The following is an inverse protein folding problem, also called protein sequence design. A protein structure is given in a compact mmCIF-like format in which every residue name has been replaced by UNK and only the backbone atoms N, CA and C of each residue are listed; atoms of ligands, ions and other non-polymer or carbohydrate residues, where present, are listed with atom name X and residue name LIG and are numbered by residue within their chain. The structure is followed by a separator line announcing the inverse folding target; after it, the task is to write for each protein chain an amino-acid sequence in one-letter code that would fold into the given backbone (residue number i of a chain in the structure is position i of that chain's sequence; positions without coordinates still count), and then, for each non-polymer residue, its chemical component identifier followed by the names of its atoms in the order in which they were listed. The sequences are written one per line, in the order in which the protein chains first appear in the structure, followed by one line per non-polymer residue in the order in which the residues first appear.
data_IF_143040969011
#
_entry.id   IF_143040969011
#
_cell.length_a   1.000
_cell.length_b   1.000
_cell.length_c   1.000
_cell.angle_alpha   90.00
_cell.angle_beta   90.00
_cell.angle_gamma   90.00
#
_symmetry.space_group_name_H-M   'P 1'
#
loop_
_entity.id
_entity.type
_entity.pdbx_description
1 polymer ?
#
# COMPACT_ATOMS: atom_id res chain seq x y z
N UNK A 1 -23.86 1.40 0.58
CA UNK A 1 -23.26 1.41 -0.94
C UNK A 1 -22.28 -0.06 -1.23
N UNK A 2 -23.10 -0.48 -1.67
CA UNK A 2 -22.20 -1.97 -2.09
C UNK A 2 -21.25 -1.83 -2.67
N UNK A 3 -19.60 -2.74 -2.40
CA UNK A 3 -18.68 -2.93 -3.52
C UNK A 3 -19.16 -4.32 -3.79
N UNK A 4 -18.81 -3.87 -5.26
CA UNK A 4 -19.03 -5.79 -6.25
C UNK A 4 -17.98 -6.26 -5.63
N UNK A 5 -18.07 -8.33 -5.56
CA UNK A 5 -16.93 -8.75 -4.86
C UNK A 5 -15.80 -9.60 -6.47
N UNK A 6 -16.13 -8.63 -7.44
CA UNK A 6 -15.58 -8.59 -8.61
C UNK A 6 -14.75 -7.35 -8.82
N UNK A 7 -14.80 -6.27 -8.11
CA UNK A 7 -14.40 -5.02 -8.20
C UNK A 7 -12.92 -4.71 -7.89
N UNK A 8 -12.11 -3.68 -8.71
CA UNK A 8 -10.59 -3.39 -8.55
C UNK A 8 -10.69 -3.28 -6.93
N UNK A 9 -11.34 -3.06 -5.96
CA UNK A 9 -11.49 -3.13 -4.74
C UNK A 9 -11.50 -4.46 -4.06
N UNK A 10 -11.89 -5.31 -4.50
CA UNK A 10 -12.09 -6.71 -4.28
C UNK A 10 -10.81 -7.52 -4.73
N UNK A 11 -10.02 -7.11 -5.91
CA UNK A 11 -8.87 -7.36 -6.89
C UNK A 11 -7.81 -6.99 -5.47
N UNK A 12 -7.78 -5.87 -5.32
CA UNK A 12 -6.47 -5.07 -4.57
C UNK A 12 -6.46 -6.01 -3.17
N UNK A 13 -7.74 -6.18 -2.38
CA UNK A 13 -7.95 -7.32 -1.15
C UNK A 13 -7.12 -8.87 -0.87
N UNK A 14 -7.53 -9.27 -2.45
CA UNK A 14 -7.28 -10.63 -2.81
C UNK A 14 -5.93 -10.74 -2.68
N UNK A 15 -5.37 -9.76 -3.60
CA UNK A 15 -4.36 -9.81 -3.94
C UNK A 15 -3.49 -9.61 -2.19
N UNK A 16 -3.24 -9.08 -1.77
CA UNK A 16 -3.13 -8.16 -0.24
C UNK A 16 -2.87 -9.71 0.67
N UNK A 17 -3.92 -10.67 0.29
CA UNK A 17 -4.41 -11.89 1.18
C UNK A 17 -3.14 -12.77 1.01
N UNK A 18 -3.31 -12.78 -0.86
CA UNK A 18 -2.51 -13.91 -1.32
C UNK A 18 -0.85 -13.51 -0.97
N UNK A 19 -0.40 -12.09 -1.24
CA UNK A 19 0.73 -12.12 -0.57
C UNK A 19 0.91 -11.84 1.23
N UNK A 20 0.14 -12.51 2.14
CA UNK A 20 0.39 -12.78 2.96
C UNK A 20 0.02 -11.65 3.77
N UNK A 21 -0.44 -10.85 3.82
CA UNK A 21 -1.13 -9.53 4.46
C UNK A 21 -2.49 -10.15 5.41
N UNK A 22 -2.12 -10.19 6.56
CA UNK A 22 -3.08 -10.24 7.56
C UNK A 22 -3.54 -9.28 8.20
N UNK A 23 -3.22 -8.09 8.45
CA UNK A 23 -3.75 -7.08 9.05
C UNK A 23 -3.22 -5.27 8.25
N UNK A 24 -3.65 -4.37 7.81
CA UNK A 24 -3.58 -3.24 7.70
C UNK A 24 -3.62 -2.22 8.53
N UNK A 25 -3.05 -1.14 8.69
CA UNK A 25 -2.77 -0.26 9.70
C UNK A 25 -3.33 0.94 8.84
N UNK A 26 -4.60 2.34 9.01
CA UNK A 26 -4.99 2.82 8.50
C UNK A 26 -6.40 3.84 9.14
N UNK A 27 -6.13 4.95 8.60
CA UNK A 27 -7.82 5.39 8.91
C UNK A 27 -8.50 5.78 7.56
N UNK A 28 -9.71 5.47 8.05
CA UNK A 28 -10.86 5.76 6.83
C UNK A 28 -11.28 6.38 6.71
N UNK A 29 -11.36 7.18 5.35
CA UNK A 29 -11.92 8.30 4.28
C UNK A 29 -12.83 7.87 3.17
N UNK A 30 -13.49 8.77 2.71
CA UNK A 30 -14.70 8.16 1.36
C UNK A 30 -13.74 7.77 -0.16
N UNK A 31 -12.58 8.12 0.02
CA UNK A 31 -11.64 8.15 -1.10
C UNK A 31 -11.23 6.24 -1.29
N UNK A 32 -10.38 5.85 -0.52
CA UNK A 32 -10.06 4.78 0.17
C UNK A 32 -11.02 3.68 0.57
N UNK A 33 -12.53 3.93 1.20
CA UNK A 33 -13.80 3.36 1.83
C UNK A 33 -14.23 1.80 0.52
N UNK A 34 -13.84 1.78 -0.73
CA UNK A 34 -14.22 0.97 -1.51
C UNK A 34 -13.19 -0.56 -0.65
N UNK A 35 -11.77 -0.25 -0.71
CA UNK A 35 -11.10 -1.07 -0.32
C UNK A 35 -11.29 -1.50 0.97
N UNK A 36 -11.49 -0.46 1.97
CA UNK A 36 -11.68 -0.96 3.47
C UNK A 36 -12.64 -1.51 3.30
N UNK A 37 -13.96 -1.35 2.67
CA UNK A 37 -14.94 -2.68 2.97
C UNK A 37 -14.99 -4.37 2.88
N UNK A 38 -14.00 -4.25 1.51
CA UNK A 38 -13.42 -5.53 0.84
C UNK A 38 -12.65 -6.41 2.04
N UNK A 39 -11.75 -5.73 2.62
CA UNK A 39 -10.66 -6.66 3.33
C UNK A 39 -11.50 -7.24 4.59
N UNK A 40 -12.32 -7.39 5.22
CA UNK A 40 -13.11 -8.07 6.20
C UNK A 40 -13.41 -9.05 5.35
N UNK A 41 -13.55 -9.47 4.28
CA UNK A 41 -14.69 -10.71 3.44
C UNK A 41 -13.27 -11.68 3.42
N UNK A 42 -12.16 -10.97 3.25
CA UNK A 42 -10.91 -11.84 2.62
C UNK A 42 -10.15 -12.02 4.44
N UNK A 43 -10.62 -11.73 5.64
CA UNK A 43 -9.57 -12.44 6.77
C UNK A 43 -8.91 -11.38 6.69
N UNK A 44 -8.65 -10.04 6.81
CA UNK A 44 -7.53 -8.91 6.54
C UNK A 44 -8.10 -7.85 7.87
N UNK A 45 -7.87 -8.10 8.59
CA UNK A 45 -7.67 -7.09 10.31
C UNK A 45 -7.38 -5.62 9.82
N UNK A 46 -8.55 -5.00 9.64
CA UNK A 46 -7.78 -3.68 9.73
C UNK A 46 -7.80 -3.27 11.66
N UNK A 47 -6.29 -2.30 11.45
CA UNK A 47 -6.16 -1.72 12.67
C UNK A 47 -5.87 -0.69 12.77
N UNK A 48 -7.60 0.49 12.93
CA UNK A 48 -7.75 1.60 13.05
C UNK A 48 -7.15 2.42 13.91
N UNK A 49 -6.52 3.66 13.32
CA UNK A 49 -5.46 3.97 13.40
C UNK A 49 -6.66 6.11 14.24
N UNK A 50 -5.99 7.06 14.82
CA UNK A 50 -6.76 8.51 14.72
C UNK A 50 -5.75 9.75 13.93
N UNK A 51 -4.39 9.00 13.36
CA UNK A 51 -3.66 9.86 12.45
C UNK A 51 -2.86 8.84 11.65
N UNK A 52 -2.56 9.46 10.30
CA UNK A 52 -2.06 8.72 8.73
C UNK A 52 -0.72 8.50 9.31
N UNK A 53 -0.15 9.34 10.09
CA UNK A 53 1.28 8.81 10.39
C UNK A 53 1.23 8.13 11.37
N UNK A 54 0.74 7.59 12.26
CA UNK A 54 1.01 6.51 13.16
C UNK A 54 0.61 5.19 12.14
N UNK A 55 -0.58 5.06 11.29
CA UNK A 55 -0.36 4.16 10.58
C UNK A 55 0.46 3.15 9.51
N UNK A 56 1.21 4.77 9.10
CA UNK A 56 2.41 4.27 8.31
C UNK A 56 3.57 3.60 9.06
N UNK A 57 3.79 4.58 10.65
CA UNK A 57 4.92 4.21 11.27
C UNK A 57 4.61 2.56 11.95
N UNK A 58 3.66 2.16 12.30
CA UNK A 58 2.27 0.95 12.36
C UNK A 58 2.73 -0.33 11.25
N UNK A 59 2.56 -0.17 9.95
CA UNK A 59 3.01 -0.56 8.91
C UNK A 59 4.79 -0.66 9.30
N UNK A 60 5.23 0.16 9.08
CA UNK A 60 7.13 -0.12 9.00
C UNK A 60 7.38 -0.61 10.44
N UNK A 61 7.16 -0.19 11.40
CA UNK A 61 7.67 -1.67 12.97
C UNK A 61 6.98 -2.61 12.37
N UNK A 62 5.77 -3.00 12.24
CA UNK A 62 5.66 -4.51 11.45
C UNK A 62 6.21 -5.44 10.83
N UNK A 63 6.70 -4.30 9.61
CA UNK A 63 7.56 -4.77 8.40
C UNK A 63 9.15 -5.34 9.57
N UNK A 64 9.65 -3.96 9.81
CA UNK A 64 10.94 -4.35 10.49
C UNK A 64 11.23 -5.73 11.43
N UNK A 65 9.88 -5.76 11.76
CA UNK A 65 10.14 -6.99 13.42
C UNK A 65 9.77 -8.25 12.53
N UNK A 66 8.68 -8.59 11.72
CA UNK A 66 8.50 -9.14 11.11
C UNK A 66 9.05 -9.77 9.84
N UNK A 67 9.39 -9.30 9.03
CA UNK A 67 10.03 -8.83 7.68
C UNK A 67 9.23 -9.35 6.73
N UNK A 68 7.58 -8.81 7.12
CA UNK A 68 6.32 -9.47 6.11
C UNK A 68 6.10 -8.15 4.96
N UNK A 69 5.59 -7.76 4.46
CA UNK A 69 4.87 -6.41 4.17
C UNK A 69 4.18 -5.67 5.17
N UNK A 70 4.26 -4.08 5.42
CA UNK A 70 3.84 -3.47 6.00
C UNK A 70 2.55 -2.87 5.41
N UNK A 71 1.17 -2.93 5.30
CA UNK A 71 0.81 -2.14 4.37
C UNK A 71 -0.67 -0.91 5.42
N UNK A 72 -0.23 0.02 4.47
CA UNK A 72 -1.05 1.15 5.03
C UNK A 72 -2.29 1.90 4.22
N UNK A 73 -3.22 2.17 5.06
CA UNK A 73 -4.70 2.45 3.92
C UNK A 73 -4.78 4.03 4.54
N UNK A 74 -4.84 5.06 3.34
CA UNK A 74 -5.03 6.23 3.59
C UNK A 74 -6.11 6.78 2.84
N UNK A 75 -6.67 7.66 3.05
CA UNK A 75 -7.22 8.66 2.19
C UNK A 75 -6.82 9.51 1.58
N UNK A 76 -7.48 10.75 0.58
CA UNK A 76 -6.75 11.43 -0.53
C UNK A 76 -6.84 12.86 0.50
N UNK A 77 -5.87 13.27 -0.18
CA UNK A 77 -5.48 15.01 0.23
C UNK A 77 -4.53 14.84 1.58
N UNK A 78 -5.60 15.36 2.43
CA UNK A 78 -4.59 15.32 4.11
C UNK A 78 -4.07 14.20 4.29
N UNK A 79 -5.13 12.85 3.78
CA UNK A 79 -4.66 11.99 4.34
C UNK A 79 -3.63 11.11 3.74
N UNK A 80 -2.83 11.80 2.75
CA UNK A 80 -1.61 11.02 2.10
C UNK A 80 -0.64 12.23 2.55
N UNK A 81 -1.12 13.31 2.62
CA UNK A 81 0.21 14.42 3.34
C UNK A 81 0.77 13.99 4.65
N UNK A 82 -0.65 14.09 5.51
CA UNK A 82 -0.42 13.37 6.76
C UNK A 82 0.90 12.16 7.12
N UNK A 83 0.52 11.26 5.67
CA UNK A 83 1.25 9.80 5.86
C UNK A 83 2.88 10.10 5.55
N UNK A 84 3.47 10.89 4.81
CA UNK A 84 4.65 11.57 4.57
C UNK A 84 5.88 11.47 5.44
N UNK A 85 5.14 11.64 6.45
CA UNK A 85 6.34 11.64 7.62
C UNK A 85 6.91 10.06 7.95
N UNK A 86 5.34 9.56 8.22
CA UNK A 86 5.84 8.23 8.17
C UNK A 86 6.55 7.60 7.04
N UNK A 87 6.53 7.72 5.70
CA UNK A 87 6.74 7.38 4.32
C UNK A 87 8.17 7.90 4.32
N UNK A 88 8.46 8.65 4.53
CA UNK A 88 9.97 9.33 4.62
C UNK A 88 10.99 8.30 5.50
N UNK A 89 10.23 8.18 7.09
CA UNK A 89 10.43 7.44 7.95
C UNK A 89 10.93 6.03 7.33
N UNK A 90 10.28 5.29 6.69
CA UNK A 90 10.15 3.94 5.99
C UNK A 90 11.54 4.11 4.69
N UNK A 91 11.72 5.08 3.99
CA UNK A 91 12.09 5.65 3.32
C UNK A 91 13.43 5.43 3.71
N UNK A 92 14.29 6.09 4.67
CA UNK A 92 15.42 5.56 5.25
C UNK A 92 15.69 4.58 5.96
N UNK A 93 14.93 4.56 6.53
CA UNK A 93 15.08 2.91 6.95
C UNK A 93 14.85 1.48 6.13
N UNK A 94 14.72 1.79 5.14
CA UNK A 94 14.18 1.03 4.07
C UNK A 94 13.50 -0.33 4.40
N UNK A 95 12.30 0.16 4.61
CA UNK A 95 11.44 -0.94 5.50
C UNK A 95 10.45 -1.09 4.45
N UNK A 96 10.28 -2.66 3.87
CA UNK A 96 9.51 -2.63 3.10
C UNK A 96 7.60 -2.32 3.15
N UNK A 97 7.41 -0.95 3.00
CA UNK A 97 6.25 -0.67 3.47
C UNK A 97 5.39 -0.27 2.10
N UNK A 98 3.84 -0.69 1.84
CA UNK A 98 3.10 -0.17 0.47
C UNK A 98 1.97 0.99 1.13
N UNK A 99 1.78 1.95 0.96
CA UNK A 99 0.52 2.66 1.44
C UNK A 99 -0.15 3.29 -0.24
N UNK A 100 -1.21 2.56 0.03
CA UNK A 100 -2.76 2.38 -0.92
C UNK A 100 -3.70 3.73 -0.16
N UNK A 101 -3.95 4.37 -1.19
CA UNK A 101 -4.81 5.76 -1.13
C UNK A 101 -5.91 5.74 -2.01
N UNK A 102 -6.65 6.28 -1.93
CA UNK A 102 -8.13 6.64 -2.57
C UNK A 102 -7.25 8.10 -3.46
N UNK A 103 -8.47 8.57 -4.22
CA UNK A 103 -8.22 9.87 -5.22
C UNK A 103 -9.73 9.94 -5.59
N UNK A 104 -9.79 11.08 -5.96
CA UNK A 104 -10.92 11.87 -7.07
C UNK A 104 -11.17 11.06 -8.34
N UNK A 105 -12.67 10.63 -8.67
CA UNK A 105 -12.93 10.16 -9.47
C UNK A 105 -12.09 10.84 -10.97
N UNK A 106 -11.92 9.56 -11.90
CA UNK A 106 -11.05 10.11 -13.00
C UNK A 106 -12.11 11.91 -13.91
N UNK A 107 -13.22 12.27 -13.78
CA UNK A 107 -13.88 12.73 -14.06
C UNK A 107 -13.62 14.36 -13.34
N UNK A 108 -13.09 14.23 -12.27
CA UNK A 108 -13.44 15.43 -11.10
C UNK A 108 -12.13 15.42 -11.14
N UNK A 109 -10.47 14.93 -11.79
CA UNK A 109 -9.42 14.91 -11.25
C UNK A 109 -9.12 16.26 -11.46
N UNK A 110 -7.72 17.07 -10.78
CA UNK A 110 -7.50 18.37 -10.92
C UNK A 110 -8.93 19.40 -11.62
N UNK A 111 -10.01 18.97 -10.89
CA UNK A 111 -11.03 20.39 -10.91
C UNK A 111 -11.54 21.15 -9.51
N UNK A 112 -10.96 20.87 -8.44
CA UNK A 112 -10.72 21.55 -7.28
C UNK A 112 -11.48 20.72 -6.73
N UNK A 113 -11.67 19.05 -6.74
CA UNK A 113 -12.65 18.50 -6.28
C UNK A 113 -12.36 18.21 -4.56
N UNK A 114 -13.04 17.64 -3.63
CA UNK A 114 -12.57 17.31 -2.24
C UNK A 114 -11.52 16.60 -2.17
N UNK A 115 -10.40 17.19 -1.39
CA UNK A 115 -9.02 16.73 -1.72
C UNK A 115 -8.30 16.78 -2.50
N UNK A 116 -8.92 16.88 -3.92
CA UNK A 116 -7.86 16.97 -5.10
C UNK A 116 -6.46 17.59 -5.15
N UNK A 117 -5.82 16.54 -4.81
CA UNK A 117 -3.68 16.89 -5.29
C UNK A 117 -3.23 15.88 -5.67
N UNK A 118 -1.89 16.17 -6.72
CA UNK A 118 -1.01 15.52 -7.04
C UNK A 118 -0.36 14.63 -6.13
N UNK A 119 -0.51 13.27 -5.55
CA UNK A 119 0.00 12.60 -4.60
C UNK A 119 1.01 12.02 -4.73
N UNK A 120 0.86 11.41 -6.21
CA UNK A 120 2.13 10.89 -6.65
C UNK A 120 3.40 11.87 -6.70
N UNK A 121 3.26 12.91 -7.23
CA UNK A 121 3.99 13.97 -7.39
C UNK A 121 4.60 14.36 -5.85
N UNK A 122 4.07 14.39 -5.00
CA UNK A 122 4.26 14.60 -3.56
C UNK A 122 5.16 13.24 -2.54
N UNK A 123 4.82 12.08 -3.10
CA UNK A 123 5.94 11.50 -2.27
C UNK A 123 6.19 10.31 -3.31
N UNK A 124 6.89 11.42 -4.81
CA UNK A 124 8.10 10.62 -5.28
C UNK A 124 9.19 10.32 -4.66
N UNK A 125 9.52 11.59 -3.87
CA UNK A 125 11.22 11.54 -3.81
C UNK A 125 11.21 10.85 -2.48
N UNK A 126 10.58 10.14 -1.69
CA UNK A 126 10.28 9.34 -0.80
C UNK A 126 10.02 7.82 -0.85
N UNK A 127 9.74 7.91 -1.77
CA UNK A 127 9.10 6.42 -2.28
C UNK A 127 10.40 5.21 -3.36
N UNK A 128 10.12 4.48 -3.38
CA UNK A 128 10.82 3.47 -4.37
C UNK A 128 9.93 3.33 -5.43
N UNK A 129 8.04 3.52 -5.54
CA UNK A 129 7.45 3.38 -6.49
C UNK A 129 6.81 4.25 -5.85
N UNK A 130 5.63 5.09 -7.17
CA UNK A 130 4.88 5.61 -7.14
C UNK A 130 3.90 5.99 -7.77
N UNK A 131 2.64 5.89 -7.86
CA UNK A 131 1.77 5.43 -8.99
C UNK A 131 -0.02 5.60 -8.95
N UNK A 132 -0.50 6.21 -9.97
CA UNK A 132 -1.82 6.57 -9.79
C UNK A 132 -2.73 5.33 -10.99
N UNK A 133 -3.58 4.49 -10.29
CA UNK A 133 -4.00 3.50 -11.51
C UNK A 133 -5.38 3.72 -11.96
N UNK A 134 -5.61 4.46 -13.06
CA UNK A 134 -6.56 4.71 -13.67
C UNK A 134 -7.42 3.97 -14.29
N UNK A 135 -6.22 3.19 -14.99
CA UNK A 135 -7.45 1.71 -15.71
C UNK A 135 -7.12 0.62 -15.08
N UNK A 136 -8.71 -0.24 -14.40
CA UNK A 136 -8.93 -1.19 -14.11
C UNK A 136 -8.14 -2.29 -14.16
N UNK A 137 -8.10 -3.03 -15.89
CA UNK A 137 -7.13 -3.75 -16.51
C UNK A 137 -5.49 -3.94 -15.71
N UNK A 138 -5.07 -2.24 -15.56
CA UNK A 138 -3.90 -2.48 -15.29
C UNK A 138 -3.50 -2.93 -13.33
N UNK A 139 -5.04 -2.59 -13.01
CA UNK A 139 -4.73 -2.53 -10.99
C UNK A 139 -3.46 -3.63 -10.57
N UNK A 140 -4.04 -4.79 -10.93
CA UNK A 140 -3.26 -6.29 -10.22
C UNK A 140 -2.00 -6.02 -10.73
N UNK A 141 -1.10 -5.70 -12.04
CA UNK A 141 -0.07 -5.73 -12.54
C UNK A 141 0.87 -4.43 -11.95
N UNK A 142 0.27 -3.46 -11.19
CA UNK A 142 0.86 -2.11 -10.46
C UNK A 142 0.73 -2.34 -9.07
N UNK A 143 -0.28 -3.31 -8.59
CA UNK A 143 -0.09 -3.13 -7.07
C UNK A 143 0.69 -4.43 -6.94
N UNK A 144 0.84 -5.68 -7.85
CA UNK A 144 1.83 -6.54 -8.03
C UNK A 144 3.67 -5.72 -8.29
N UNK A 145 3.41 -5.02 -8.85
CA UNK A 145 4.77 -4.17 -8.94
C UNK A 145 5.38 -3.23 -7.75
N UNK A 146 4.20 -2.50 -7.26
CA UNK A 146 4.47 -1.94 -6.28
C UNK A 146 4.62 -2.74 -4.99
N UNK A 147 4.26 -3.54 -4.70
CA UNK A 147 5.03 -5.00 -3.74
C UNK A 147 6.05 -5.70 -3.81
N UNK A 148 6.48 -5.49 -5.10
CA UNK A 148 8.10 -6.25 -5.79
C UNK A 148 8.59 -5.14 -5.15
N UNK A 149 8.52 -3.88 -5.99
CA UNK A 149 9.51 -2.76 -5.43
C UNK A 149 9.76 -2.41 -4.28
N UNK A 150 8.49 -2.33 -2.95
CA UNK A 150 8.79 -2.65 -1.60
C UNK A 150 9.91 -3.46 -1.04
N UNK A 151 10.05 -4.33 -1.75
CA UNK A 151 10.76 -5.56 -0.93
C UNK A 151 12.68 -5.29 -2.09
N UNK A 152 12.17 -4.61 -3.03
CA UNK A 152 13.41 -4.20 -3.21
C UNK A 152 13.75 -4.99 -4.68
N UNK A 153 12.88 -5.10 -5.55
CA UNK A 153 13.18 -5.97 -7.12
C UNK A 153 13.51 -4.79 -8.09
N UNK A 154 14.64 -4.75 -8.21
CA UNK A 154 15.44 -3.54 -9.26
C UNK A 154 15.99 -2.49 -8.29
N UNK A 155 16.42 -2.66 -7.00
CA UNK A 155 16.86 -1.31 -6.32
C UNK A 155 16.55 -1.43 -4.69
N UNK A 156 16.99 -0.83 -4.38
CA UNK A 156 16.72 -1.32 -2.61
C UNK A 156 15.65 -1.53 -2.26
N UNK A 157 15.18 -2.16 -1.15
CA UNK A 157 13.47 -1.90 -0.71
C UNK A 157 13.44 -0.44 0.20
N UNK A 158 12.51 -0.43 0.28
CA UNK A 158 11.44 0.68 1.17
C UNK A 158 10.01 0.91 0.55
N UNK A 159 9.89 1.88 1.17
CA UNK A 159 8.10 2.26 0.69
C UNK A 159 7.45 1.97 -0.52
N UNK A 160 6.84 1.48 -0.96
CA UNK A 160 6.03 2.28 -2.22
C UNK A 160 4.30 2.68 -2.19
N UNK A 161 4.23 3.40 -2.96
CA UNK A 161 3.27 4.17 -2.55
C UNK A 161 2.07 3.88 -4.10
N UNK A 162 0.80 3.55 -4.19
CA UNK A 162 -0.18 3.52 -4.63
C UNK A 162 -1.46 4.07 -4.81
N UNK A 163 -2.12 4.57 -5.99
CA UNK A 163 -3.68 5.18 -5.59
C UNK A 163 -4.38 5.48 -6.81
N UNK A 164 -5.95 5.03 -6.39
CA UNK A 164 -6.57 4.73 -7.48
C UNK A 164 -7.67 5.65 -7.62
N UNK A 165 -8.37 5.79 -8.24
CA UNK A 165 -9.61 6.64 -8.83
C UNK A 165 -10.59 6.21 -8.04
N UNK A 166 -11.75 6.69 -7.36
CA UNK A 166 -12.61 5.99 -6.56
C UNK A 166 -13.23 5.37 -7.39
N UNK A 167 -13.93 5.75 -8.47
CA UNK A 167 -14.71 5.18 -10.11
C UNK A 167 -13.67 4.12 -10.16
N UNK A 168 -12.30 3.71 -10.38
CA UNK A 168 -11.45 2.61 -10.90
C UNK A 168 -11.65 1.35 -9.55
N UNK A 169 -11.59 1.90 -7.94
CA UNK A 169 -11.99 1.02 -7.34
C UNK A 169 -13.00 0.52 -7.25
N UNK A 170 -14.17 0.81 -7.93
CA UNK A 170 -15.78 0.35 -7.63
C UNK A 170 -16.16 -0.14 -9.16
N UNK A 171 -14.91 -0.22 -10.25
CA UNK A 171 -15.18 -0.84 -11.68
C UNK A 171 -15.33 -2.41 -11.81
N UNK A 172 -15.70 -3.19 -12.27
CA UNK A 172 -15.13 -4.99 -12.62
C UNK A 172 -14.35 -5.02 -12.86
N UNK A 173 -13.27 -5.68 -12.85
CA UNK A 173 -11.91 -6.56 -13.36
C UNK A 173 -11.92 -6.82 -14.38
N UNK A 174 -11.86 -6.39 -15.59
CA UNK A 174 -11.90 -7.11 -17.14
C UNK A 174 -11.50 -8.51 -16.89
N UNK A 175 -11.79 -9.96 -17.16
CA UNK A 175 -11.29 -11.14 -16.84
C UNK A 175 -10.37 -11.33 -18.04
N UNK A 176 -9.01 -11.12 -17.12
CA UNK A 176 -7.74 -11.80 -17.73
C UNK A 176 -7.96 -13.00 -17.05
N UNK A 177 -7.29 -13.60 -18.17
CA UNK A 177 -6.71 -15.07 -17.51
C UNK A 177 -5.58 -15.40 -16.91
N UNK A 178 -5.13 -14.40 -16.49
CA UNK A 178 -3.61 -14.16 -15.57
C UNK A 178 -3.86 -13.96 -14.29
N UNK A 179 -4.87 -14.30 -13.69
CA UNK A 179 -5.42 -13.73 -12.62
C UNK A 179 -4.53 -14.58 -11.34
N UNK A 180 -4.91 -15.77 -11.77
CA UNK A 180 -4.38 -17.32 -11.07
C UNK A 180 -3.17 -17.56 -10.99
N UNK A 181 -2.41 -16.63 -11.39
CA UNK A 181 -0.76 -16.52 -11.41
C UNK A 181 -0.49 -15.68 -10.25
N UNK A 182 -0.67 -14.48 -10.85
CA UNK A 182 -0.17 -13.43 -9.87
C UNK A 182 -1.01 -13.43 -8.70
N UNK A 183 -2.39 -14.41 -8.23
CA UNK A 183 -2.50 -14.40 -6.68
C UNK A 183 -1.91 -15.81 -6.38
N UNK A 184 -0.88 -16.56 -6.85
CA UNK A 184 0.17 -17.32 -6.22
C UNK A 184 0.97 -16.76 -5.04
N UNK A 185 1.41 -17.20 -4.01
CA UNK A 185 1.80 -17.01 -2.84
C UNK A 185 3.66 -16.60 -3.60
N UNK A 186 4.28 -15.62 -3.84
CA UNK A 186 5.53 -15.13 -4.51
C UNK A 186 6.63 -15.68 -3.19
N UNK A 187 7.15 -17.02 -3.46
CA UNK A 187 8.19 -17.27 -1.79
C UNK A 187 9.16 -15.61 -2.01
N UNK A 188 8.57 -15.26 -0.13
CA UNK A 188 9.45 -14.04 0.29
C UNK A 188 10.72 -14.58 -0.34
N UNK A 189 11.51 -13.47 -0.74
CA UNK A 189 13.24 -13.62 -0.63
C UNK A 189 13.31 -12.94 0.54
N UNK A 190 13.42 -13.58 2.01
CA UNK A 190 13.88 -13.10 3.29
C UNK A 190 15.34 -12.82 3.28
N UNK A 191 15.55 -11.56 2.73
CA UNK A 191 16.99 -10.70 2.87
C UNK A 191 16.61 -9.88 4.00
N UNK A 192 16.16 -9.19 5.11
CA UNK A 192 15.67 -8.98 5.84
C UNK A 192 16.74 -9.06 7.72
N UNK A 193 15.90 -10.29 7.53
CA UNK A 193 16.56 -11.02 9.03
C UNK A 193 18.13 -10.88 9.25
N UNK A 194 18.78 -10.97 7.99
CA UNK A 194 20.98 -11.30 8.38
C UNK A 194 20.95 -10.38 8.60
N UNK A 195 20.22 -8.92 7.96
CA UNK A 195 20.85 -7.37 8.15
C UNK A 195 20.42 -6.72 9.76
N UNK A 196 19.20 -6.89 9.78
CA UNK A 196 19.02 -7.04 11.36
C UNK A 196 19.61 -7.11 12.21
N UNK A 197 19.99 -8.97 12.37
CA UNK A 197 20.58 -9.35 13.47
C UNK A 197 22.17 -8.65 13.33
N UNK A 198 23.12 -8.35 12.32
CA UNK A 198 24.11 -7.65 12.19
C UNK A 198 24.09 -6.47 12.97
N UNK A 199 22.97 -5.56 12.56
CA UNK A 199 22.61 -4.10 13.06
C UNK A 199 22.75 -3.94 14.45
N UNK A 200 21.75 -4.69 14.65
CA UNK A 200 21.63 -4.95 16.30
C UNK A 200 22.95 -5.55 16.86
N UNK A 201 23.58 -6.42 16.40
CA UNK A 201 25.21 -6.69 16.93
C UNK A 201 26.45 -6.05 17.23
N UNK A 202 26.05 -4.91 16.26
CA UNK A 202 26.85 -3.65 15.51
C UNK A 202 26.66 -2.65 16.68
N UNK A 203 25.37 -2.61 17.31
CA UNK A 203 25.13 -1.01 17.83
C UNK A 203 24.90 -1.39 19.29
N UNK A 204 25.68 -2.78 19.92
CA UNK A 204 25.63 -2.79 21.30
C UNK A 204 26.83 -2.84 22.18
N UNK A 205 27.96 -2.35 21.09
CA UNK A 205 29.35 -1.83 21.33
C UNK A 205 29.76 -0.53 21.56
N UNK A 206 28.90 0.74 21.65
CA UNK A 206 29.41 1.84 21.73
C UNK A 206 28.84 2.57 22.90
N UNK A 207 29.36 1.99 23.83
CA UNK A 207 29.13 2.99 24.99
C UNK A 207 30.18 3.46 26.04
#
# INVERSE_FOLDING_TARGET
MKIPPDSVADLVARLLKSRGVERVFGLCGGHIMPIWMRLDAHGIRIVDVRDERAAVHMAQAHAEVTGELGVALVTAGPGVTNAMTGIANAHVSRAPVLVIAGTNPRPQENRGGLQDLDHTHLVRTITRYARTVREPALALAELDEAISRAFGEGGEPGPAYIDFPTDTLRSPVPKPVQLEEHLRPKEQVVHCSSQLSQMFTNRIFIA
#
